data_IF_580949009971
#
_entry.id   IF_580949009971
#
_cell.length_a   1.000
_cell.length_b   1.000
_cell.length_c   1.000
_cell.angle_alpha   90.00
_cell.angle_beta   90.00
_cell.angle_gamma   90.00
#
_symmetry.space_group_name_H-M   'P 1'
#
loop_
_entity.id
_entity.type
_entity.pdbx_description
1 polymer ?
#
# COMPACT_ATOMS: atom_id res chain seq x y z
N UNK A 1 4.43 -8.97 29.43
CA UNK A 1 4.20 -9.95 28.10
C UNK A 1 3.18 -9.88 27.14
N UNK A 2 2.35 -10.40 27.72
CA UNK A 2 0.66 -10.54 26.90
C UNK A 2 -0.30 -8.92 26.72
N UNK A 3 0.05 -7.91 27.37
CA UNK A 3 -0.56 -6.90 27.56
C UNK A 3 0.14 -6.21 26.40
N UNK A 4 1.22 -6.32 25.92
CA UNK A 4 2.14 -5.97 24.59
C UNK A 4 1.28 -6.55 23.61
N UNK A 5 0.99 -7.50 23.29
CA UNK A 5 0.99 -8.36 22.26
C UNK A 5 -0.88 -7.86 21.68
N UNK A 6 -1.61 -8.12 22.76
CA UNK A 6 -2.97 -7.45 22.62
C UNK A 6 -2.85 -5.65 22.01
N UNK A 7 -2.33 -5.12 22.74
CA UNK A 7 -1.93 -4.12 22.00
C UNK A 7 -1.22 -3.83 20.70
N UNK A 8 -0.57 -4.64 20.43
CA UNK A 8 -0.07 -4.63 18.80
C UNK A 8 -1.64 -5.18 18.24
N UNK A 9 -1.75 -6.17 18.49
CA UNK A 9 -3.28 -6.87 17.37
C UNK A 9 -4.54 -6.07 17.58
N UNK A 10 -4.81 -4.87 18.79
CA UNK A 10 -5.28 -3.65 18.72
C UNK A 10 -4.96 -2.77 17.35
N UNK A 11 -3.67 -2.59 17.38
CA UNK A 11 -2.97 -1.29 16.44
C UNK A 11 -3.32 -1.78 15.10
N UNK A 12 -3.16 -2.93 14.78
CA UNK A 12 -2.87 -3.81 13.67
C UNK A 12 -4.30 -4.04 12.98
N UNK A 13 -5.58 -4.39 13.56
CA UNK A 13 -6.40 -4.75 13.44
C UNK A 13 -7.07 -3.06 12.99
N UNK A 14 -6.91 -1.45 13.96
CA UNK A 14 -7.61 -0.46 13.72
C UNK A 14 -6.69 0.04 12.71
N UNK A 15 -5.36 -0.46 12.40
CA UNK A 15 -4.49 -0.02 10.80
C UNK A 15 -5.28 -0.33 9.68
N UNK A 16 -5.87 -1.86 9.78
CA UNK A 16 -6.57 -2.64 8.42
C UNK A 16 -7.77 -2.26 8.37
N UNK A 17 -8.69 -1.96 9.22
CA UNK A 17 -9.78 -0.93 9.57
C UNK A 17 -9.97 0.27 8.62
N UNK A 18 -8.99 1.11 9.09
CA UNK A 18 -8.45 2.24 8.10
C UNK A 18 -8.15 2.21 6.72
N UNK A 19 -7.50 1.20 6.31
CA UNK A 19 -6.68 0.95 5.56
C UNK A 19 -8.23 0.22 4.57
N UNK A 20 -8.78 -0.33 5.08
CA UNK A 20 -9.85 -1.24 4.43
C UNK A 20 -11.26 0.04 3.96
N UNK A 21 -11.53 0.75 5.16
CA UNK A 21 -12.03 2.27 4.73
C UNK A 21 -11.53 3.12 3.64
N UNK A 22 -10.33 3.06 3.56
CA UNK A 22 -9.42 3.98 2.19
C UNK A 22 -9.88 3.90 0.89
N UNK A 23 -10.57 2.41 0.23
CA UNK A 23 -10.68 1.32 -0.74
C UNK A 23 -12.25 2.65 -0.76
N UNK A 24 -13.42 2.67 0.36
CA UNK A 24 -14.43 3.26 0.02
C UNK A 24 -13.73 4.32 -0.77
N UNK A 25 -13.59 5.09 0.21
CA UNK A 25 -12.84 6.73 0.35
C UNK A 25 -12.69 7.04 -1.55
N UNK A 26 -11.34 5.71 -1.67
CA UNK A 26 -11.10 5.86 -2.92
C UNK A 26 -11.51 6.14 -3.98
N UNK A 27 -12.67 4.72 -3.92
CA UNK A 27 -13.40 4.79 -5.22
C UNK A 27 -14.40 6.14 -5.43
N UNK A 28 -15.23 6.31 -3.99
CA UNK A 28 -15.80 7.73 -4.30
C UNK A 28 -15.45 8.53 -4.87
N UNK A 29 -14.05 9.41 -3.92
CA UNK A 29 -13.01 10.26 -5.01
C UNK A 29 -12.54 10.16 -6.31
N UNK A 30 -12.25 8.81 -6.90
CA UNK A 30 -12.00 8.41 -8.06
C UNK A 30 -12.72 8.67 -9.06
N UNK A 31 -13.98 8.78 -8.90
CA UNK A 31 -15.61 8.95 -9.91
C UNK A 31 -15.60 10.52 -10.03
N UNK A 32 -14.91 11.53 -9.17
CA UNK A 32 -14.86 12.67 -9.52
C UNK A 32 -13.40 13.46 -9.85
N UNK A 33 -12.64 12.53 -9.17
CA UNK A 33 -11.22 13.27 -9.64
C UNK A 33 -10.14 12.45 -10.04
N UNK A 34 -9.51 12.65 -10.80
CA UNK A 34 -8.15 12.01 -11.40
C UNK A 34 -7.50 11.02 -9.97
N UNK A 35 -7.05 9.80 -10.58
CA UNK A 35 -6.49 8.93 -9.34
C UNK A 35 -5.26 9.81 -8.71
N UNK A 36 -4.11 10.04 -9.89
CA UNK A 36 -2.98 10.74 -9.81
C UNK A 36 -3.37 12.18 -8.81
N UNK A 37 -4.19 13.21 -8.74
CA UNK A 37 -4.34 14.11 -8.24
C UNK A 37 -4.83 13.75 -6.77
N UNK A 38 -5.58 12.23 -6.70
CA UNK A 38 -5.71 12.08 -4.95
C UNK A 38 -4.32 11.33 -4.76
N UNK A 39 -3.91 10.47 -4.90
CA UNK A 39 -2.75 9.85 -4.55
C UNK A 39 -1.55 10.70 -4.24
N UNK A 40 -1.18 11.85 -5.12
CA UNK A 40 -0.89 13.15 -5.07
C UNK A 40 -1.17 13.86 -3.44
N UNK A 41 -2.35 14.01 -3.32
CA UNK A 41 -2.69 15.00 -2.15
C UNK A 41 -2.12 14.04 -1.14
N UNK A 42 -2.85 12.51 -1.06
CA UNK A 42 -2.38 11.91 -0.07
C UNK A 42 -1.31 11.80 0.56
N UNK A 43 -0.01 11.45 -0.45
CA UNK A 43 1.07 11.72 0.21
C UNK A 43 1.68 13.05 0.83
N UNK A 44 1.38 14.17 -0.14
CA UNK A 44 1.51 15.18 0.56
C UNK A 44 1.37 15.43 1.93
N UNK A 45 -0.18 15.29 2.20
CA UNK A 45 -0.68 15.94 3.43
C UNK A 45 0.10 14.62 4.34
N UNK A 46 0.47 13.09 3.94
CA UNK A 46 1.17 12.17 4.91
C UNK A 46 2.65 12.88 4.93
N UNK A 47 3.34 13.51 3.89
CA UNK A 47 4.49 13.86 4.31
C UNK A 47 4.79 14.95 5.41
N UNK A 48 3.69 16.03 4.47
CA UNK A 48 3.70 17.58 5.91
C UNK A 48 3.01 16.94 7.22
N UNK A 49 2.29 15.90 7.38
CA UNK A 49 2.46 15.77 9.06
C UNK A 49 3.39 15.04 9.71
N UNK A 50 4.30 13.73 8.60
CA UNK A 50 5.24 13.17 9.55
C UNK A 50 6.33 14.51 9.64
N UNK A 51 6.73 15.13 8.88
CA UNK A 51 7.70 16.47 9.18
C UNK A 51 7.05 17.00 10.32
N UNK A 52 5.44 17.29 10.87
CA UNK A 52 5.75 18.20 11.86
C UNK A 52 5.55 17.46 13.26
N UNK A 53 5.41 15.79 13.09
CA UNK A 53 5.66 15.04 13.93
C UNK A 53 7.34 15.14 14.49
N UNK A 54 8.22 14.75 13.67
CA UNK A 54 9.66 15.37 13.69
C UNK A 54 9.98 16.42 14.00
N UNK A 55 9.31 17.22 13.90
CA UNK A 55 9.47 19.05 14.67
C UNK A 55 9.13 18.88 16.02
N UNK A 56 8.16 18.36 16.52
CA UNK A 56 7.31 18.48 17.79
C UNK A 56 8.00 17.76 18.57
N UNK A 57 8.38 16.27 18.27
CA UNK A 57 9.49 15.26 18.90
C UNK A 57 11.64 15.58 18.96
N UNK A 58 11.34 16.22 18.18
CA UNK A 58 12.99 16.86 17.82
C UNK A 58 13.79 15.58 17.14
N UNK A 59 12.98 14.25 16.99
CA UNK A 59 13.69 13.52 16.48
C UNK A 59 14.40 13.73 14.93
N UNK A 60 15.82 12.83 14.40
CA UNK A 60 16.23 13.20 13.70
C UNK A 60 16.40 12.01 12.76
N UNK A 61 15.91 12.03 11.48
CA UNK A 61 16.43 10.68 10.60
C UNK A 61 17.54 11.00 10.43
N UNK A 62 18.66 10.14 10.51
CA UNK A 62 19.84 10.17 10.59
C UNK A 62 20.24 9.02 9.28
N UNK A 63 20.27 9.37 8.04
CA UNK A 63 20.49 8.06 6.88
C UNK A 63 21.88 8.48 5.92
N UNK A 64 22.72 9.16 7.05
CA UNK A 64 24.45 9.31 6.58
C UNK A 64 25.22 7.73 6.31
N UNK A 65 25.77 7.37 5.11
CA UNK A 65 26.68 6.54 5.84
C UNK A 65 26.00 5.15 5.24
N UNK A 66 24.92 5.21 5.14
CA UNK A 66 24.22 3.72 5.05
C UNK A 66 23.95 3.63 3.59
N UNK A 67 23.82 2.13 2.71
CA UNK A 67 23.60 1.60 1.81
C UNK A 67 22.31 1.97 1.19
N UNK A 68 21.92 2.74 0.25
CA UNK A 68 20.23 3.02 -0.01
C UNK A 68 19.44 1.88 -0.69
N UNK A 69 20.21 1.57 -1.53
CA UNK A 69 20.02 0.44 -2.74
C UNK A 69 18.67 -0.29 -1.92
N UNK A 70 18.43 -0.70 -1.02
CA UNK A 70 16.91 -1.65 -0.15
C UNK A 70 16.11 -0.39 0.14
N UNK A 71 16.60 0.93 1.02
CA UNK A 71 15.04 2.08 0.75
C UNK A 71 14.82 2.50 -0.93
N UNK A 72 15.55 2.47 -1.67
CA UNK A 72 15.10 2.96 -2.75
C UNK A 72 14.35 1.74 -3.32
N UNK A 73 14.73 0.51 -3.74
CA UNK A 73 13.84 -1.02 -3.96
C UNK A 73 12.45 -0.70 -3.01
N UNK A 74 12.68 -0.65 -2.21
CA UNK A 74 10.85 -0.49 -0.93
C UNK A 74 10.04 0.73 -1.89
N UNK A 75 10.92 1.74 -1.94
CA UNK A 75 9.76 2.91 -2.09
C UNK A 75 9.35 3.05 -3.77
N UNK A 76 10.15 2.43 -4.63
CA UNK A 76 9.82 1.56 -6.04
C UNK A 76 8.47 0.99 -6.09
N UNK A 77 8.73 -0.33 -5.01
CA UNK A 77 7.65 -1.53 -4.75
C UNK A 77 6.66 -0.53 -3.70
N UNK A 78 6.45 0.08 -2.75
CA UNK A 78 5.92 0.36 -2.62
C UNK A 78 5.78 1.81 -1.45
N UNK A 79 5.58 3.29 -2.25
CA UNK A 79 4.40 3.42 -2.68
C UNK A 79 4.11 3.59 -3.55
N UNK A 80 5.53 3.40 -4.66
CA UNK A 80 5.40 3.94 -6.23
C UNK A 80 4.45 2.76 -7.05
N UNK A 81 5.11 1.57 -7.56
CA UNK A 81 4.41 0.77 -8.68
C UNK A 81 3.04 0.57 -7.60
N UNK A 82 3.07 0.22 -6.37
CA UNK A 82 1.75 -0.23 -5.37
C UNK A 82 1.05 0.44 -5.99
N UNK A 83 1.02 2.30 -5.05
CA UNK A 83 -0.73 3.15 -5.48
C UNK A 83 -0.84 3.41 -6.82
N UNK A 84 -0.11 3.20 -7.98
CA UNK A 84 -0.59 3.67 -9.17
C UNK A 84 -1.26 2.18 -9.66
N UNK A 85 -1.07 1.05 -9.61
CA UNK A 85 -1.25 -0.15 -10.06
C UNK A 85 -2.92 -0.27 -8.79
N UNK A 86 -2.81 -0.02 -7.52
CA UNK A 86 -3.83 0.05 -6.74
C UNK A 86 -4.90 1.27 -7.52
N UNK A 87 -4.66 2.34 -7.60
CA UNK A 87 -5.45 3.53 -7.94
C UNK A 87 -6.23 2.72 -9.54
N UNK A 88 -5.09 2.43 -10.32
CA UNK A 88 -6.28 2.39 -11.70
C UNK A 88 -6.84 1.12 -11.68
N UNK A 89 -6.52 0.16 -10.90
CA UNK A 89 -7.21 -1.24 -10.34
C UNK A 89 -8.88 -0.59 -10.14
N UNK A 90 -8.71 -0.56 -8.93
CA UNK A 90 -9.80 0.05 -8.41
C UNK A 90 -10.24 0.79 -9.16
N UNK A 91 -10.17 1.90 -10.11
CA UNK A 91 -10.85 2.29 -11.21
C UNK A 91 -11.90 1.48 -11.73
N UNK A 92 -11.40 0.66 -12.20
CA UNK A 92 -11.53 -0.45 -13.46
C UNK A 92 -12.36 -1.64 -12.94
N UNK A 93 -12.71 -2.22 -11.70
CA UNK A 93 -13.49 -2.71 -10.82
C UNK A 93 -14.15 -2.07 -9.83
N UNK A 94 -15.25 -3.17 -9.01
CA UNK A 94 -15.71 -2.66 -8.04
C UNK A 94 -14.80 -2.23 -6.65
N UNK A 95 -15.59 -1.48 -5.71
CA UNK A 95 -14.61 -1.57 -4.29
C UNK A 95 -14.69 -2.73 -3.83
N UNK A 96 -16.12 -3.36 -3.76
CA UNK A 96 -16.07 -4.72 -2.85
C UNK A 96 -15.08 -6.06 -3.75
N UNK A 97 -15.06 -6.02 -5.40
CA UNK A 97 -13.98 -6.60 -5.64
C UNK A 97 -12.37 -6.45 -5.61
N UNK A 98 -12.12 -5.15 -5.76
CA UNK A 98 -10.69 -4.65 -5.35
C UNK A 98 -10.65 -5.09 -3.95
N UNK A 99 -11.14 -4.68 -2.87
CA UNK A 99 -11.18 -4.81 -1.60
C UNK A 99 -10.75 -6.73 -1.51
N UNK A 100 -11.71 -7.19 -2.12
CA UNK A 100 -11.75 -8.83 -1.85
C UNK A 100 -10.47 -9.59 -2.50
N UNK A 101 -9.82 -8.91 -3.56
CA UNK A 101 -8.65 -8.87 -4.65
C UNK A 101 -7.75 -8.28 -3.47
N UNK A 102 -7.62 -7.38 -3.57
CA UNK A 102 -5.90 -7.12 -2.46
C UNK A 102 -6.15 -7.46 -0.88
N UNK A 103 -7.17 -8.18 -0.16
CA UNK A 103 -7.10 -9.25 0.67
C UNK A 103 -6.45 -10.21 0.51
N UNK A 104 -6.37 -10.42 -0.45
CA UNK A 104 -5.30 -12.01 -0.98
C UNK A 104 -3.98 -11.30 -0.43
N UNK A 105 -3.28 -10.11 -0.17
CA UNK A 105 -2.03 -9.67 -0.01
C UNK A 105 -1.03 -10.20 0.60
N UNK A 106 -1.97 -10.86 1.85
CA UNK A 106 -0.74 -11.50 3.61
C UNK A 106 -0.44 -12.53 2.30
N UNK A 107 -1.63 -13.59 1.51
CA UNK A 107 -1.08 -14.74 1.43
C UNK A 107 -0.08 -15.17 0.39
N UNK A 108 0.13 -14.19 -0.51
CA UNK A 108 1.27 -13.63 -1.75
C UNK A 108 2.30 -13.41 -0.85
N UNK A 109 2.21 -12.15 -0.04
CA UNK A 109 3.66 -11.60 0.64
C UNK A 109 4.02 -12.99 1.37
N UNK A 110 3.13 -14.21 1.75
CA UNK A 110 4.13 -15.08 2.80
C UNK A 110 4.61 -16.21 2.19
N UNK A 111 4.20 -16.26 0.50
CA UNK A 111 4.51 -17.19 -0.54
C UNK A 111 5.57 -16.56 -0.57
N UNK A 112 5.81 -15.05 -1.32
CA UNK A 112 6.84 -14.61 -1.58
C UNK A 112 7.91 -14.84 -0.54
N UNK A 113 7.95 -14.15 1.21
CA UNK A 113 9.02 -14.30 1.72
C UNK A 113 9.43 -15.52 1.91
N UNK A 114 8.25 -16.98 2.30
CA UNK A 114 9.00 -18.35 2.07
C UNK A 114 9.67 -18.80 1.06
N UNK A 115 9.53 -18.24 -0.54
CA UNK A 115 10.34 -18.39 -1.25
C UNK A 115 11.77 -17.82 -1.10
N UNK A 116 11.41 -16.54 -0.73
CA UNK A 116 12.98 -15.54 -0.85
C UNK A 116 13.73 -15.36 0.66
N UNK A 117 13.54 -15.67 1.22
CA UNK A 117 13.67 -15.92 2.49
C UNK A 117 14.22 -17.55 2.87
N UNK A 118 13.50 -18.16 1.79
CA UNK A 118 13.31 -19.74 2.57
C UNK A 118 13.04 -20.07 3.85
N UNK A 119 12.67 -19.68 4.65
CA UNK A 119 11.71 -20.02 6.14
C UNK A 119 10.42 -20.60 5.37
N UNK A 120 10.04 -21.52 5.88
CA UNK A 120 8.95 -22.41 5.40
C UNK A 120 8.17 -21.62 6.83
N UNK A 121 6.67 -21.34 6.59
CA UNK A 121 5.92 -20.94 7.30
C UNK A 121 5.11 -21.63 8.39
N UNK A 122 4.82 -21.44 9.56
CA UNK A 122 4.34 -22.29 10.56
C UNK A 122 3.08 -22.69 10.17
N UNK A 123 2.49 -24.29 10.66
CA UNK A 123 1.31 -24.71 10.43
C UNK A 123 0.30 -23.83 10.90
N UNK A 124 0.40 -22.46 11.69
CA UNK A 124 -0.90 -21.61 12.51
C UNK A 124 -0.66 -20.07 11.45
N UNK A 125 0.32 -19.99 10.72
CA UNK A 125 0.49 -18.80 9.59
C UNK A 125 -0.41 -19.53 8.30
N UNK A 126 -0.46 -21.04 8.12
CA UNK A 126 -1.11 -21.21 6.48
C UNK A 126 -2.56 -21.45 7.13
N UNK A 127 -2.95 -21.86 8.16
CA UNK A 127 -4.64 -21.96 8.83
C UNK A 127 -4.62 -20.14 8.59
N UNK A 128 -3.90 -18.96 9.19
CA UNK A 128 -4.52 -17.79 8.99
C UNK A 128 -4.93 -17.36 7.61
N UNK A 129 -3.89 -17.77 6.64
CA UNK A 129 -4.16 -17.62 4.83
C UNK A 129 -4.90 -18.63 4.55
N UNK A 130 -5.25 -19.68 5.12
CA UNK A 130 -6.46 -20.45 4.49
C UNK A 130 -7.52 -19.77 4.98
N UNK A 131 -8.09 -18.89 6.34
CA UNK A 131 -9.14 -18.37 6.89
C UNK A 131 -9.28 -16.66 6.27
N UNK A 132 -8.67 -16.57 5.52
CA UNK A 132 -8.28 -15.62 4.77
C UNK A 132 -8.91 -15.47 3.82
N UNK A 133 -8.84 -16.59 2.97
CA UNK A 133 -8.94 -17.05 1.40
C UNK A 133 -10.66 -17.31 1.43
N UNK A 134 -10.91 -18.07 2.63
CA UNK A 134 -12.25 -18.34 3.12
C UNK A 134 -13.41 -17.24 3.02
N UNK A 135 -12.82 -16.06 4.04
CA UNK A 135 -13.64 -15.04 4.15
C UNK A 135 -13.51 -14.09 2.45
N UNK A 136 -12.64 -13.81 1.87
CA UNK A 136 -12.57 -13.02 0.91
C UNK A 136 -13.66 -13.91 -0.04
N UNK A 137 -13.53 -15.19 -0.10
CA UNK A 137 -14.58 -15.48 -1.05
C UNK A 137 -16.26 -15.55 -0.97
N UNK A 138 -16.49 -15.33 0.58
CA UNK A 138 -17.43 -15.29 1.27
C UNK A 138 -18.09 -13.85 0.69
N UNK A 139 -16.79 -12.97 1.22
CA UNK A 139 -17.34 -11.44 0.57
C UNK A 139 -17.79 -11.38 -0.74
N UNK A 140 -16.86 -11.94 -1.89
CA UNK A 140 -17.08 -11.82 -3.40
C UNK A 140 -18.49 -12.47 -3.32
N UNK A 141 -18.95 -13.70 -2.77
CA UNK A 141 -20.75 -13.90 -3.23
C UNK A 141 -21.20 -13.65 -2.92
N UNK A 142 -21.17 -12.63 -1.45
CA UNK A 142 -21.93 -11.93 -0.94
C UNK A 142 -22.86 -10.73 -0.90
N UNK A 143 -21.68 -10.10 -1.97
CA UNK A 143 -21.73 -8.39 -2.59
C UNK A 143 -22.49 -8.83 -4.10
N UNK A 144 -23.14 -10.23 -4.49
CA UNK A 144 -24.29 -9.99 -5.53
C UNK A 144 -23.38 -10.00 -7.10
N UNK A 145 -22.97 -11.25 -7.55
CA UNK A 145 -22.47 -11.08 -9.01
C UNK A 145 -22.73 -10.54 -10.16
N UNK A 146 -23.17 -9.30 -9.95
CA UNK A 146 -23.09 -8.71 -11.40
C UNK A 146 -22.32 -7.30 -11.38
N UNK A 147 -21.50 -7.54 -12.22
CA UNK A 147 -19.77 -6.96 -12.68
C UNK A 147 -19.55 -7.52 -14.30
N UNK A 148 -19.45 -6.48 -14.59
CA UNK A 148 -18.78 -5.90 -15.63
C UNK A 148 -17.21 -6.65 -15.42
N UNK A 149 -17.05 -7.91 -15.99
CA UNK A 149 -15.77 -7.86 -15.34
C UNK A 149 -14.46 -7.65 -16.28
N UNK A 150 -13.63 -6.61 -15.25
CA UNK A 150 -12.59 -6.00 -15.97
C UNK A 150 -11.24 -6.86 -16.14
N UNK A 151 -11.16 -8.21 -16.84
CA UNK A 151 -9.73 -8.59 -17.24
C UNK A 151 -8.55 -7.73 -16.70
N UNK A 152 -8.49 -6.67 -17.59
CA UNK A 152 -7.58 -5.91 -17.29
C UNK A 152 -7.28 -5.05 -15.65
N UNK A 153 -8.44 -4.72 -15.21
CA UNK A 153 -8.13 -4.19 -13.62
C UNK A 153 -7.90 -5.40 -12.68
N UNK A 154 -8.33 -6.47 -12.78
CA UNK A 154 -7.29 -7.63 -12.08
C UNK A 154 -6.11 -7.69 -12.35
N UNK A 155 -5.78 -7.72 -13.75
CA UNK A 155 -4.35 -7.87 -13.65
C UNK A 155 -3.59 -6.66 -12.94
N UNK A 156 -3.98 -5.55 -13.31
CA UNK A 156 -3.61 -4.20 -12.45
C UNK A 156 -3.18 -4.65 -10.88
N UNK A 157 -4.46 -5.30 -10.23
CA UNK A 157 -5.00 -5.03 -9.28
C UNK A 157 -3.31 -6.29 -8.77
N UNK A 158 -3.31 -7.27 -9.47
CA UNK A 158 -2.47 -8.77 -9.73
C UNK A 158 -0.64 -7.57 -9.55
N UNK A 159 -0.59 -6.98 -10.69
CA UNK A 159 0.65 -6.31 -9.84
C UNK A 159 0.60 -5.68 -8.94
N UNK A 160 -0.09 -4.40 -8.06
CA UNK A 160 -0.17 -4.50 -6.92
C UNK A 160 0.27 -5.20 -6.13
N UNK A 161 -0.75 -6.30 -5.61
CA UNK A 161 -0.76 -7.66 -5.00
C UNK A 161 1.07 -7.82 -4.71
N UNK A 162 1.38 -8.06 -6.10
CA UNK A 162 2.79 -9.06 -6.16
C UNK A 162 3.85 -7.90 -5.82
N UNK A 163 3.57 -6.31 -5.92
CA UNK A 163 3.99 -5.54 -5.44
C UNK A 163 4.61 -4.94 -4.04
N UNK A 164 3.12 -4.92 -3.69
CA UNK A 164 3.16 -5.19 -2.19
C UNK A 164 4.19 -6.35 -1.38
N UNK A 165 3.47 -7.34 -2.19
CA UNK A 165 3.52 -8.73 -1.50
C UNK A 165 5.64 -8.81 -1.53
N UNK A 166 6.38 -8.07 -2.74
CA UNK A 166 7.77 -8.27 -3.01
C UNK A 166 8.61 -6.97 -1.77
N UNK A 167 7.90 -5.64 -1.52
CA UNK A 167 7.82 -4.87 -0.58
C UNK A 167 7.60 -5.35 1.27
N UNK A 168 7.09 -6.60 1.64
CA UNK A 168 7.42 -6.54 2.50
C UNK A 168 8.31 -7.26 2.81
N UNK A 169 8.86 -7.84 1.78
CA UNK A 169 9.85 -9.15 1.80
C UNK A 169 11.76 -8.30 1.70
N UNK A 170 11.32 -7.12 0.87
CA UNK A 170 12.79 -6.01 1.11
C UNK A 170 12.81 -5.69 2.57
N UNK A 171 11.52 -5.01 3.11
CA UNK A 171 11.05 -4.69 4.56
C UNK A 171 12.18 -5.43 5.68
N UNK A 172 12.06 -6.84 5.13
CA UNK A 172 12.14 -7.83 6.28
C UNK A 172 13.79 -8.03 5.80
N UNK A 173 14.37 -7.78 4.69
CA UNK A 173 15.67 -8.17 4.59
C UNK A 173 16.43 -6.74 5.25
N UNK A 174 15.58 -5.38 5.13
CA UNK A 174 16.28 -3.98 5.11
C UNK A 174 16.46 -3.80 7.16
N UNK A 175 16.84 -4.93 7.23
CA UNK A 175 17.26 -5.00 8.60
C UNK A 175 18.26 -3.68 9.04
N UNK A 176 19.23 -3.02 8.66
CA UNK A 176 19.73 -1.89 9.44
C UNK A 176 19.33 -0.62 8.83
N UNK A 177 17.90 -0.48 8.92
CA UNK A 177 16.88 0.76 8.87
C UNK A 177 15.51 0.17 9.88
N UNK A 178 15.59 1.28 10.81
CA UNK A 178 13.94 0.91 11.62
C UNK A 178 13.19 1.33 10.88
N UNK A 179 11.92 0.69 11.49
CA UNK A 179 10.42 0.66 10.64
C UNK A 179 10.15 2.46 10.36
N UNK A 180 10.17 3.12 11.44
CA UNK A 180 10.44 4.97 11.07
C UNK A 180 11.29 5.50 9.95
N UNK A 181 12.58 5.15 9.61
CA UNK A 181 13.02 5.33 8.60
C UNK A 181 12.63 5.16 7.09
N UNK A 182 12.12 3.87 7.26
CA UNK A 182 11.51 3.16 5.81
C UNK A 182 10.39 3.85 5.70
N UNK A 183 9.23 3.81 6.74
CA UNK A 183 8.01 4.64 6.71
C UNK A 183 8.36 6.32 5.74
N UNK A 184 9.35 7.34 6.99
CA UNK A 184 9.64 8.57 6.60
C UNK A 184 9.97 8.71 4.70
N UNK A 185 11.17 7.51 4.32
CA UNK A 185 11.88 7.99 2.89
C UNK A 185 10.52 7.27 2.09
N UNK A 186 9.31 6.48 1.90
CA UNK A 186 8.50 6.04 1.64
C UNK A 186 7.29 6.83 1.75
N UNK A 187 7.25 7.98 2.54
CA UNK A 187 6.05 9.16 2.41
C UNK A 187 7.14 9.76 1.91
N UNK A 188 8.43 10.23 1.35
CA UNK A 188 8.83 11.69 1.15
C UNK A 188 9.09 10.91 -0.50
N UNK A 189 9.56 9.78 -0.88
CA UNK A 189 9.46 9.16 -2.27
C UNK A 189 8.18 9.40 -3.03
N UNK A 190 7.10 9.14 -1.76
CA UNK A 190 5.80 9.43 -2.38
C UNK A 190 5.06 11.02 -3.04
N UNK A 191 5.76 11.45 -2.05
CA UNK A 191 5.68 12.98 -2.12
C UNK A 191 5.86 13.68 -3.16
N UNK A 192 7.41 13.37 -3.38
CA UNK A 192 8.37 13.67 -4.08
C UNK A 192 8.03 13.25 -5.89
N UNK A 193 7.92 11.88 -6.14
CA UNK A 193 7.41 11.33 -7.27
C UNK A 193 5.84 11.67 -7.53
N UNK A 194 5.00 11.69 -7.16
CA UNK A 194 3.61 11.63 -6.82
C UNK A 194 3.20 13.45 -7.21
N UNK A 195 3.98 14.00 -6.07
CA UNK A 195 3.85 15.72 -6.39
C UNK A 195 4.43 16.46 -7.67
N UNK A 196 5.12 15.56 -7.83
CA UNK A 196 6.13 16.20 -9.66
C UNK A 196 5.58 15.79 -10.61
N UNK A 197 4.67 14.46 -10.53
CA UNK A 197 3.14 14.39 -11.39
C UNK A 197 2.61 15.33 -11.56
N UNK A 198 1.55 15.09 -10.46
CA UNK A 198 0.60 16.28 -10.35
C UNK A 198 1.26 17.79 -10.89
N UNK A 199 1.70 18.31 -10.69
CA UNK A 199 2.84 19.41 -10.99
C UNK A 199 2.46 19.45 -12.73
N UNK A 200 3.22 18.60 -13.01
CA UNK A 200 3.44 18.49 -14.63
C UNK A 200 2.42 18.20 -15.32
N UNK A 201 1.61 17.38 -14.86
CA UNK A 201 0.49 17.28 -15.27
C UNK A 201 -1.00 18.65 -15.49
N UNK A 202 -0.20 19.57 -14.28
CA UNK A 202 -0.85 20.70 -13.85
C UNK A 202 -0.70 21.95 -15.01
N UNK A 203 0.86 21.76 -14.87
CA UNK A 203 1.13 22.90 -16.02
C UNK A 203 1.12 22.55 -17.86
N UNK A 204 1.07 20.82 -17.95
CA UNK A 204 0.50 20.58 -19.52
C UNK A 204 -0.81 20.86 -19.28
N UNK A 205 -2.18 20.69 -18.64
CA UNK A 205 -3.43 21.07 -19.14
C UNK A 205 -3.72 22.39 -18.91
N UNK A 206 -2.79 23.67 -18.03
CA UNK A 206 -2.72 24.99 -17.79
C UNK A 206 -2.01 25.91 -19.46
N UNK A 207 -1.26 24.85 -20.35
CA UNK A 207 -1.05 24.92 -21.74
C UNK A 207 -1.90 24.87 -22.54
N UNK A 208 -2.98 24.15 -22.61
CA UNK A 208 -3.96 24.04 -23.64
C UNK A 208 -5.49 25.53 -23.48
N UNK A 209 -5.15 25.54 -22.30
CA UNK A 209 -6.31 27.45 -22.22
C UNK A 209 -5.75 28.66 -22.68
N UNK A 210 -4.90 28.75 -23.54
CA UNK A 210 -4.43 29.98 -24.57
C UNK A 210 -4.47 29.91 -25.93
#
# INVERSE_FOLDING_TARGET
MKHKIILGCLAAATCEILFGLSFIFTKSITAQVSGLALISWRFVTAFFFVNLYLLTRRQKVVINGRNLKPLIRIAILNPIIYFICETIGIRMTTASESGAFLACIPVVALIMSSLILKEWPSRWQVVGVATTLIGIIIAVFAAGGSTNFSLVGYFILGLAVVSYALYCVDVEKASQFTSFEITYFMLASGCLTFGVFALSHGFLAGKKSF
#
